data_IF_665915712057
#
_entry.id   IF_665915712057
#
_cell.length_a   1.000
_cell.length_b   1.000
_cell.length_c   1.000
_cell.angle_alpha   90.00
_cell.angle_beta   90.00
_cell.angle_gamma   90.00
#
_symmetry.space_group_name_H-M   'P 1'
#
loop_
_entity.id
_entity.type
_entity.pdbx_description
1 polymer ?
#
# COMPACT_ATOMS: atom_id res chain seq x y z
N UNK A 1 25.74 -12.14 -2.09
CA UNK A 1 24.65 -12.19 -1.01
C UNK A 1 23.40 -11.21 -0.71
N UNK A 2 23.57 -10.29 -1.56
CA UNK A 2 22.00 -9.48 -1.64
C UNK A 2 20.97 -10.22 -2.09
N UNK A 3 21.57 -10.96 -3.37
CA UNK A 3 20.02 -11.76 -4.29
C UNK A 3 19.54 -13.17 -2.90
N UNK A 4 20.60 -13.35 -2.05
CA UNK A 4 20.09 -14.39 -0.95
C UNK A 4 19.38 -13.73 -0.18
N UNK A 5 19.89 -12.99 0.41
CA UNK A 5 18.50 -11.79 1.23
C UNK A 5 17.60 -11.12 0.70
N UNK A 6 17.33 -10.81 -0.79
CA UNK A 6 16.10 -10.38 -1.36
C UNK A 6 15.61 -12.13 -1.52
N UNK A 7 15.45 -12.88 -1.58
CA UNK A 7 14.88 -13.91 -2.01
C UNK A 7 14.45 -14.59 -0.87
N UNK A 8 15.21 -14.32 0.34
CA UNK A 8 14.62 -14.94 1.72
C UNK A 8 13.64 -13.64 2.25
N UNK A 9 13.66 -12.54 2.29
CA UNK A 9 12.65 -11.72 2.03
C UNK A 9 11.38 -11.83 1.59
N UNK A 10 11.48 -12.32 0.21
CA UNK A 10 10.34 -12.36 -0.81
C UNK A 10 9.58 -13.53 -0.26
N UNK A 11 10.18 -14.30 -0.35
CA UNK A 11 10.04 -15.97 0.40
C UNK A 11 9.24 -16.17 1.66
N UNK A 12 9.43 -15.06 3.05
CA UNK A 12 9.07 -14.51 4.19
C UNK A 12 7.66 -14.02 3.65
N UNK A 13 8.28 -12.87 3.16
CA UNK A 13 6.80 -11.94 2.76
C UNK A 13 6.06 -12.52 1.77
N UNK A 14 5.52 -13.31 0.93
CA UNK A 14 4.74 -14.52 0.70
C UNK A 14 4.54 -15.52 1.37
N UNK A 15 5.36 -15.50 2.23
CA UNK A 15 5.04 -17.26 3.07
C UNK A 15 4.06 -16.59 3.89
N UNK A 16 4.55 -15.46 4.49
CA UNK A 16 3.36 -14.73 5.37
C UNK A 16 1.88 -14.20 5.11
N UNK A 17 1.83 -13.92 3.59
CA UNK A 17 1.04 -13.75 2.39
C UNK A 17 0.18 -15.22 2.37
N UNK A 18 0.88 -15.85 2.15
CA UNK A 18 0.24 -17.30 1.78
C UNK A 18 -0.34 -18.04 2.97
N UNK A 19 0.77 -18.16 3.98
CA UNK A 19 -0.07 -18.37 5.61
C UNK A 19 -1.10 -17.25 5.81
N UNK A 20 -1.24 -16.12 5.88
CA UNK A 20 -2.27 -15.62 5.53
C UNK A 20 -3.73 -15.68 5.12
N UNK A 21 -3.39 -15.99 3.62
CA UNK A 21 -4.71 -16.49 2.96
C UNK A 21 -4.81 -17.92 3.31
N UNK A 22 -3.94 -19.20 3.92
CA UNK A 22 -4.06 -20.53 4.28
C UNK A 22 -4.53 -20.68 5.53
N UNK A 23 -4.20 -19.60 6.61
CA UNK A 23 -5.06 -19.41 7.94
C UNK A 23 -6.12 -18.68 8.00
N UNK A 24 -6.37 -17.91 6.88
CA UNK A 24 -7.97 -17.45 6.70
C UNK A 24 -8.98 -18.80 6.15
N UNK A 25 -8.65 -19.70 5.33
CA UNK A 25 -9.12 -20.65 5.03
C UNK A 25 -9.11 -21.38 5.86
N UNK A 26 -8.77 -21.67 7.22
CA UNK A 26 -8.99 -22.80 8.15
C UNK A 26 -9.41 -22.21 9.49
N UNK A 27 -9.52 -20.41 9.42
CA UNK A 27 -10.11 -19.67 10.56
C UNK A 27 -11.43 -19.77 10.04
N UNK A 28 -11.63 -19.86 8.35
CA UNK A 28 -13.19 -20.04 7.98
C UNK A 28 -14.15 -21.18 8.56
N UNK A 29 -13.38 -22.17 8.70
CA UNK A 29 -13.84 -23.33 9.48
C UNK A 29 -14.10 -24.01 10.52
N UNK A 30 -13.39 -22.68 11.55
CA UNK A 30 -13.85 -22.71 12.91
C UNK A 30 -14.48 -21.74 13.43
N UNK A 31 -15.84 -21.52 13.67
CA UNK A 31 -16.82 -20.39 14.34
C UNK A 31 -16.04 -19.62 15.01
N UNK A 32 -15.18 -18.84 15.52
CA UNK A 32 -14.56 -18.53 16.68
C UNK A 32 -15.64 -17.17 16.77
N UNK A 33 -15.88 -16.95 17.82
CA UNK A 33 -16.30 -15.46 18.17
C UNK A 33 -15.82 -14.36 17.52
N UNK A 34 -16.33 -13.67 17.64
CA UNK A 34 -15.95 -12.20 17.26
C UNK A 34 -15.17 -11.41 17.72
N UNK A 35 -13.81 -10.49 17.18
CA UNK A 35 -12.99 -9.94 17.96
C UNK A 35 -13.71 -8.54 18.67
N UNK A 36 -14.24 -8.28 19.84
CA UNK A 36 -14.50 -7.09 20.21
C UNK A 36 -13.97 -6.03 19.27
N UNK A 37 -14.90 -4.90 18.93
CA UNK A 37 -14.96 -3.65 18.20
C UNK A 37 -14.48 -2.19 19.29
N UNK A 38 -13.10 -2.22 18.60
CA UNK A 38 -12.63 -0.86 19.02
C UNK A 38 -13.17 0.25 19.93
N UNK A 39 -14.78 0.55 19.38
CA UNK A 39 -15.25 1.09 19.63
C UNK A 39 -15.91 0.66 20.98
N UNK A 40 -16.74 -0.33 21.27
CA UNK A 40 -16.94 -1.60 22.50
C UNK A 40 -16.01 -1.32 23.94
N UNK A 41 -14.60 -1.02 23.53
CA UNK A 41 -13.89 -0.75 23.93
C UNK A 41 -13.85 0.63 24.61
N UNK A 42 -13.99 1.47 24.19
CA UNK A 42 -13.57 2.64 24.81
C UNK A 42 -15.16 3.72 24.16
N UNK A 43 -16.38 3.50 25.13
CA UNK A 43 -17.51 4.64 24.84
C UNK A 43 -16.74 5.78 24.47
N UNK A 44 -17.45 6.39 23.56
CA UNK A 44 -17.34 8.37 23.30
C UNK A 44 -18.07 8.94 24.46
N UNK A 45 -18.44 8.41 25.84
CA UNK A 45 -18.80 9.19 26.93
C UNK A 45 -17.95 10.24 27.46
N UNK A 46 -16.37 9.28 26.87
CA UNK A 46 -15.44 10.12 28.08
C UNK A 46 -14.48 11.18 27.30
N UNK A 47 -15.16 11.76 26.43
CA UNK A 47 -14.16 12.97 25.72
C UNK A 47 -14.99 13.92 25.33
N UNK A 48 -14.82 15.06 26.03
CA UNK A 48 -15.85 16.42 26.03
C UNK A 48 -16.38 16.87 24.64
N UNK A 49 -17.76 17.43 24.32
CA UNK A 49 -17.87 17.48 22.75
C UNK A 49 -17.11 18.10 21.68
N UNK A 50 -16.27 18.57 22.03
CA UNK A 50 -15.35 19.25 20.97
C UNK A 50 -13.58 18.86 22.00
N UNK A 51 -13.31 17.57 21.43
CA UNK A 51 -11.46 17.47 21.83
C UNK A 51 -10.60 18.17 21.12
N UNK A 52 -9.75 18.43 21.89
CA UNK A 52 -8.44 19.47 21.04
C UNK A 52 -7.56 17.87 20.75
N UNK A 53 -6.50 18.68 19.73
CA UNK A 53 -5.70 17.73 19.23
C UNK A 53 -4.91 16.79 20.36
N UNK A 54 -4.76 17.27 21.56
CA UNK A 54 -4.17 16.47 22.68
C UNK A 54 -4.74 15.46 23.12
N UNK A 55 -5.75 15.96 23.16
CA UNK A 55 -6.67 15.01 24.06
C UNK A 55 -7.34 13.52 22.75
N UNK A 56 -6.97 13.77 21.79
CA UNK A 56 -7.32 13.21 20.55
C UNK A 56 -6.08 11.92 20.29
N UNK A 57 -4.67 12.60 20.65
CA UNK A 57 -3.74 12.26 20.26
C UNK A 57 -3.36 10.84 21.32
N UNK A 58 -3.80 11.12 22.99
CA UNK A 58 -3.65 10.89 24.21
C UNK A 58 -4.65 9.36 24.08
N UNK A 59 -5.84 9.72 23.56
CA UNK A 59 -6.99 9.06 23.21
C UNK A 59 -6.31 7.61 22.27
N UNK A 60 -6.08 7.87 21.23
CA UNK A 60 -5.15 7.08 20.32
C UNK A 60 -4.10 6.38 20.86
N UNK A 61 -3.50 7.25 21.80
CA UNK A 61 -2.24 5.98 22.50
C UNK A 61 -2.25 5.68 23.44
N UNK A 62 -3.71 5.52 24.17
CA UNK A 62 -4.65 4.44 25.24
C UNK A 62 -4.76 3.55 24.59
N UNK A 63 -5.64 3.74 23.52
CA UNK A 63 -6.13 2.60 22.80
C UNK A 63 -5.32 1.96 22.06
N UNK A 64 -4.19 2.25 21.26
CA UNK A 64 -2.96 1.40 21.04
C UNK A 64 -2.65 0.25 22.28
N UNK A 65 -2.42 1.39 23.38
CA UNK A 65 -1.78 0.88 24.55
C UNK A 65 -2.47 -0.58 25.14
N UNK A 66 -3.60 -0.42 24.97
CA UNK A 66 -4.87 -1.53 25.54
C UNK A 66 -4.62 -2.85 24.54
N UNK A 67 -4.97 -2.47 23.18
CA UNK A 67 -4.69 -3.06 22.03
C UNK A 67 -3.59 -4.24 22.26
N UNK A 68 -2.43 -3.64 22.97
CA UNK A 68 -1.09 -4.06 23.02
C UNK A 68 -1.33 -5.45 23.98
N UNK A 69 -1.83 -4.51 25.18
CA UNK A 69 -1.95 -5.73 26.37
C UNK A 69 -2.55 -6.48 26.38
N UNK A 70 -4.09 -6.04 25.54
CA UNK A 70 -4.76 -7.28 25.29
C UNK A 70 -4.78 -7.91 24.47
N UNK A 71 -4.09 -7.74 23.61
CA UNK A 71 -3.78 -8.60 21.96
C UNK A 71 -3.74 -10.18 22.47
N UNK A 72 -4.74 -10.61 21.70
CA UNK A 72 -5.26 -12.35 21.70
C UNK A 72 -3.70 -13.21 21.66
N UNK A 73 -2.72 -12.55 20.61
CA UNK A 73 -1.77 -13.27 19.55
C UNK A 73 -0.45 -12.51 19.85
N UNK A 74 -0.23 -12.04 20.85
CA UNK A 74 1.21 -11.01 21.06
C UNK A 74 1.96 -11.05 20.54
N UNK A 75 2.84 -12.54 20.35
CA UNK A 75 4.47 -12.89 19.53
C UNK A 75 3.71 -12.59 17.80
N UNK A 76 2.76 -12.65 17.57
CA UNK A 76 2.78 -12.36 15.94
C UNK A 76 2.41 -10.81 15.55
N UNK A 77 2.48 -10.44 16.48
CA UNK A 77 2.13 -8.65 16.67
C UNK A 77 3.74 -8.05 16.51
N UNK A 78 4.42 -9.10 17.09
CA UNK A 78 5.92 -8.79 17.50
C UNK A 78 6.73 -8.84 15.95
N UNK A 79 6.34 -10.30 15.44
CA UNK A 79 6.35 -10.25 14.32
C UNK A 79 6.40 -9.50 13.17
N UNK A 80 4.89 -9.58 12.85
CA UNK A 80 4.16 -8.43 11.78
C UNK A 80 5.07 -6.59 12.37
N UNK A 81 5.33 -6.27 13.38
CA UNK A 81 5.79 -5.33 13.67
C UNK A 81 7.71 -5.34 13.16
N UNK A 82 8.57 -6.09 13.35
CA UNK A 82 9.65 -6.38 13.21
C UNK A 82 9.68 -6.60 10.89
N UNK A 83 8.75 -7.09 10.69
CA UNK A 83 8.18 -7.37 9.39
C UNK A 83 8.01 -5.52 9.01
N UNK A 84 7.22 -4.87 9.40
CA UNK A 84 7.11 -3.64 9.25
C UNK A 84 8.24 -2.81 9.36
N UNK A 85 9.16 -2.35 10.15
CA UNK A 85 10.38 -2.07 10.76
C UNK A 85 10.96 -2.44 9.56
N UNK A 86 11.37 -3.66 9.01
CA UNK A 86 12.43 -4.21 8.03
C UNK A 86 12.22 -3.44 6.67
N UNK A 87 10.96 -2.66 6.63
CA UNK A 87 10.59 -1.73 5.30
C UNK A 87 11.16 -0.87 5.12
N UNK A 88 12.38 -0.38 6.24
CA UNK A 88 13.06 1.06 6.81
C UNK A 88 14.35 0.68 5.90
N UNK A 89 14.71 -0.66 5.67
CA UNK A 89 15.57 -0.93 4.92
C UNK A 89 15.62 -0.31 3.03
N UNK A 90 14.86 -1.32 2.76
CA UNK A 90 14.59 -1.24 1.22
C UNK A 90 14.28 0.65 1.29
N UNK A 91 13.59 1.25 2.02
CA UNK A 91 13.53 2.65 1.84
C UNK A 91 14.67 3.26 2.23
N UNK A 92 15.65 3.32 2.63
CA UNK A 92 17.06 3.78 3.07
C UNK A 92 17.71 3.27 1.98
N UNK A 93 17.58 2.41 1.42
CA UNK A 93 18.62 1.62 0.11
C UNK A 93 17.80 2.21 -1.52
N UNK A 94 17.05 2.48 -1.27
CA UNK A 94 16.13 3.47 -2.27
C UNK A 94 16.52 4.92 -2.33
N UNK A 95 16.56 5.48 -1.02
CA UNK A 95 16.60 7.25 -1.18
C UNK A 95 18.71 7.29 -1.38
N UNK A 96 19.44 6.08 -0.83
CA UNK A 96 20.62 6.40 -1.03
C UNK A 96 21.04 6.07 -2.37
N UNK A 97 20.15 5.55 -3.43
CA UNK A 97 20.89 5.13 -4.77
C UNK A 97 19.71 4.58 -5.59
N UNK A 98 19.25 5.82 -5.55
CA UNK A 98 17.46 6.06 -6.36
C UNK A 98 17.49 5.47 -7.74
N UNK A 99 18.69 4.84 -8.34
CA UNK A 99 18.45 3.87 -9.55
C UNK A 99 19.26 3.15 -9.42
N UNK A 100 20.95 2.88 -8.66
CA UNK A 100 21.55 1.60 -8.39
C UNK A 100 21.46 0.79 -7.55
N UNK A 101 20.72 0.98 -6.19
CA UNK A 101 20.08 -0.02 -5.35
C UNK A 101 19.34 -0.97 -6.10
N UNK A 102 19.95 -1.97 -5.01
CA UNK A 102 18.77 -3.51 -5.20
C UNK A 102 17.11 -3.11 -4.90
N UNK A 103 16.69 -1.95 -4.02
CA UNK A 103 15.74 -1.77 -3.62
C UNK A 103 14.88 -0.70 -5.15
N UNK A 104 16.18 -0.13 -5.91
CA UNK A 104 15.26 0.71 -6.87
C UNK A 104 15.43 -0.17 -8.11
N UNK A 105 15.81 -1.21 -7.81
CA UNK A 105 15.79 -2.55 -9.39
C UNK A 105 14.72 -3.05 -9.60
N UNK A 106 14.45 -3.53 -7.94
CA UNK A 106 12.86 -4.45 -7.86
C UNK A 106 11.60 -3.46 -8.23
N UNK A 107 11.82 -2.47 -7.46
CA UNK A 107 11.04 -1.16 -7.70
C UNK A 107 10.86 -0.61 -9.33
N UNK A 108 11.53 -1.15 -10.02
CA UNK A 108 11.94 -0.94 -11.98
C UNK A 108 11.23 -1.75 -11.39
N UNK A 109 11.31 -3.68 -11.71
CA UNK A 109 10.67 -4.22 -11.95
C UNK A 109 9.37 -4.59 -12.05
N UNK A 110 8.70 -3.73 -10.27
CA UNK A 110 7.63 -4.28 -10.40
C UNK A 110 6.35 -2.79 -11.19
N UNK A 111 7.28 -1.56 -11.81
CA UNK A 111 6.14 -0.63 -12.08
C UNK A 111 6.59 -0.39 -13.72
N UNK A 112 7.46 -1.03 -14.35
CA UNK A 112 8.01 -0.87 -15.92
C UNK A 112 6.61 -0.96 -16.74
N UNK A 113 6.30 -2.58 -16.05
CA UNK A 113 4.91 -3.01 -17.00
C UNK A 113 3.71 -2.36 -17.09
N UNK A 114 3.16 -1.66 -15.62
CA UNK A 114 2.45 -0.97 -15.55
C UNK A 114 2.43 0.61 -16.97
N UNK A 115 4.04 0.88 -16.36
CA UNK A 115 4.12 2.32 -17.12
C UNK A 115 4.43 2.12 -18.76
N UNK A 116 4.67 1.09 -19.00
CA UNK A 116 4.60 1.00 -20.53
C UNK A 116 3.03 0.48 -21.07
N UNK A 117 2.12 -0.19 -19.95
CA UNK A 117 1.04 -1.04 -20.89
C UNK A 117 0.12 0.65 -20.54
N UNK A 118 0.58 1.80 -19.56
CA UNK A 118 -0.16 3.06 -19.76
C UNK A 118 0.26 4.03 -20.59
N UNK A 119 1.39 3.98 -21.68
CA UNK A 119 1.41 4.77 -22.95
C UNK A 119 0.25 3.81 -23.86
N UNK A 120 0.11 2.67 -23.86
CA UNK A 120 -1.03 2.14 -24.79
C UNK A 120 -2.37 2.07 -24.28
N UNK A 121 -2.82 2.36 -23.02
CA UNK A 121 -4.13 2.83 -22.44
C UNK A 121 -4.27 4.57 -22.98
N UNK A 122 -3.28 5.29 -22.79
CA UNK A 122 -3.56 6.40 -22.85
C UNK A 122 -2.79 6.95 -24.93
N UNK A 123 -2.74 6.43 -25.56
CA UNK A 123 -2.19 6.64 -26.53
C UNK A 123 -3.45 7.45 -27.50
N UNK A 124 -4.61 6.22 -27.16
CA UNK A 124 -6.08 6.99 -28.36
C UNK A 124 -6.35 8.74 -27.84
N UNK A 125 -5.80 9.10 -26.91
CA UNK A 125 -6.04 10.45 -26.14
C UNK A 125 -5.11 11.46 -26.32
N UNK A 126 -4.14 11.27 -27.25
CA UNK A 126 -2.96 12.43 -27.83
C UNK A 126 -2.04 12.43 -27.72
N UNK A 127 -1.07 12.60 -27.73
CA UNK A 127 0.58 12.22 -27.66
C UNK A 127 1.01 12.62 -25.96
N UNK A 128 -0.15 13.88 -25.74
CA UNK A 128 0.60 14.62 -23.87
C UNK A 128 0.46 13.44 -23.09
N UNK A 129 -1.12 12.93 -23.35
CA UNK A 129 -1.68 12.03 -22.58
C UNK A 129 -0.85 10.89 -22.76
N UNK A 130 -0.35 10.28 -23.74
CA UNK A 130 0.29 8.79 -24.00
C UNK A 130 1.51 9.42 -22.91
N UNK A 131 2.38 10.21 -23.54
CA UNK A 131 3.33 10.25 -22.41
C UNK A 131 3.04 10.52 -21.04
N UNK A 132 2.53 11.01 -20.95
CA UNK A 132 2.06 11.08 -19.37
C UNK A 132 1.55 9.93 -18.49
N UNK A 133 0.90 8.94 -19.50
CA UNK A 133 0.16 7.82 -19.28
C UNK A 133 1.29 6.46 -18.76
N UNK A 134 2.88 6.71 -18.96
CA UNK A 134 3.12 6.23 -18.57
C UNK A 134 3.44 6.15 -16.99
N UNK A 135 3.55 6.88 -16.69
CA UNK A 135 4.20 7.47 -15.34
C UNK A 135 2.79 7.66 -14.19
N UNK A 136 1.65 7.94 -15.10
CA UNK A 136 0.07 7.71 -14.39
C UNK A 136 0.16 6.51 -13.89
N UNK A 137 0.14 5.06 -14.74
CA UNK A 137 -0.26 4.16 -15.01
C UNK A 137 0.41 3.08 -13.93
N UNK A 138 1.89 3.39 -13.66
CA UNK A 138 2.83 3.33 -13.30
C UNK A 138 2.63 3.60 -11.37
N UNK A 139 1.49 4.36 -11.40
CA UNK A 139 1.37 4.83 -9.75
C UNK A 139 0.14 4.42 -9.71
N UNK A 140 -1.16 4.40 -10.41
CA UNK A 140 -2.27 4.09 -10.33
C UNK A 140 -2.73 2.59 -10.38
N UNK A 141 -2.15 1.75 -10.88
CA UNK A 141 -1.88 -0.01 -11.05
C UNK A 141 -2.10 -0.33 -9.75
N UNK A 142 -1.16 0.01 -8.83
CA UNK A 142 -0.78 -0.28 -7.21
C UNK A 142 -1.57 0.44 -6.73
N UNK A 143 -1.94 1.48 -6.80
CA UNK A 143 -2.52 2.51 -5.86
C UNK A 143 -4.38 1.46 -6.08
N UNK A 144 -4.80 1.53 -7.52
CA UNK A 144 -5.63 0.50 -7.76
C UNK A 144 -6.02 -0.96 -6.80
N UNK A 145 -4.39 -1.63 -6.84
CA UNK A 145 -4.69 -3.13 -5.76
C UNK A 145 -5.04 -2.36 -4.45
N UNK A 146 -4.29 -1.27 -4.23
CA UNK A 146 -3.74 -0.94 -2.80
C UNK A 146 -5.68 -0.93 -2.47
N UNK A 147 -6.34 0.36 -3.30
CA UNK A 147 -7.93 0.29 -2.39
C UNK A 147 -8.40 -0.73 -2.44
N UNK A 148 -8.85 -1.93 -3.95
CA UNK A 148 -8.67 -3.23 -3.50
C UNK A 148 -8.95 -3.98 -2.51
N UNK A 149 -7.70 -4.18 -2.61
CA UNK A 149 -7.17 -5.11 -1.14
C UNK A 149 -7.77 -4.43 0.07
N UNK A 150 -7.81 -3.11 0.09
CA UNK A 150 -8.36 -2.09 1.43
C UNK A 150 -10.04 -2.57 1.56
N UNK A 151 -10.58 -2.12 0.38
CA UNK A 151 -11.93 -2.07 0.41
C UNK A 151 -13.37 -2.73 0.42
N UNK A 152 -12.67 -4.08 -0.79
CA UNK A 152 -13.59 -5.28 -1.06
C UNK A 152 -13.08 -5.90 -0.34
N UNK A 153 -11.90 -6.25 0.09
CA UNK A 153 -11.09 -7.22 1.07
C UNK A 153 -10.62 -7.04 2.14
N UNK A 154 -10.81 -5.63 2.42
CA UNK A 154 -10.45 -5.60 3.98
C UNK A 154 -9.10 -6.27 4.52
N UNK A 155 -8.17 -5.89 3.43
CA UNK A 155 -6.93 -7.23 3.61
C UNK A 155 -5.74 -5.62 3.69
N UNK A 156 -5.97 -5.07 5.20
CA UNK A 156 -4.50 -3.97 5.48
C UNK A 156 -3.30 -4.22 4.94
N UNK A 157 -3.32 -5.10 5.50
CA UNK A 157 -1.24 -5.66 5.31
C UNK A 157 -1.31 -5.45 3.52
N UNK A 158 -1.61 -6.37 2.60
CA UNK A 158 -1.73 -5.95 1.49
C UNK A 158 -2.02 -5.05 0.92
N UNK A 159 -2.81 -4.09 1.48
CA UNK A 159 -3.14 -2.20 1.07
C UNK A 159 -1.95 -1.81 1.59
N UNK A 160 -1.19 -1.55 2.41
CA UNK A 160 -0.35 -1.02 2.75
C UNK A 160 0.94 -1.17 2.04
N UNK A 161 1.02 -2.32 1.65
CA UNK A 161 2.47 -3.27 0.81
C UNK A 161 2.49 -2.62 -0.57
N UNK A 162 0.89 -2.59 -0.95
CA UNK A 162 0.58 -2.00 -2.41
C UNK A 162 0.86 -0.35 -2.26
N UNK A 163 0.71 0.25 -1.04
CA UNK A 163 0.90 1.73 -1.18
C UNK A 163 2.36 1.80 -0.73
N UNK A 164 3.09 0.97 -0.40
CA UNK A 164 4.40 1.04 -0.35
C UNK A 164 4.86 0.99 -1.47
N UNK A 165 4.29 0.32 -1.80
CA UNK A 165 5.19 0.90 -3.91
C UNK A 165 4.39 1.60 -4.56
N UNK A 166 3.98 1.87 -3.98
CA UNK A 166 3.12 3.29 -4.57
C UNK A 166 4.48 4.23 -4.32
N UNK A 167 4.53 4.66 -3.16
CA UNK A 167 5.72 5.37 -2.81
C UNK A 167 7.06 5.09 -3.53
N UNK A 168 7.31 4.10 -3.83
CA UNK A 168 8.64 3.65 -3.94
C UNK A 168 8.88 3.98 -5.88
N UNK A 169 7.53 3.79 -6.46
CA UNK A 169 7.36 4.20 -7.60
C UNK A 169 7.12 5.53 -8.01
N UNK A 170 7.44 6.34 -7.08
CA UNK A 170 7.41 7.93 -6.91
C UNK A 170 9.14 8.07 -6.74
N UNK A 171 9.36 7.51 -6.22
CA UNK A 171 11.51 7.30 -5.65
C UNK A 171 11.71 7.13 -7.42
N UNK A 172 11.07 5.67 -8.17
CA UNK A 172 11.87 5.34 -9.36
C UNK A 172 11.45 6.49 -10.08
N UNK A 173 10.34 7.15 -9.79
CA UNK A 173 10.08 7.90 -11.36
C UNK A 173 10.79 9.40 -11.38
N UNK A 174 11.28 9.76 -9.83
CA UNK A 174 11.74 11.15 -9.83
C UNK A 174 13.42 11.13 -10.24
N UNK A 175 13.97 9.66 -10.58
CA UNK A 175 14.98 9.57 -11.50
C UNK A 175 14.83 10.37 -12.87
N UNK A 176 13.68 9.84 -13.60
CA UNK A 176 13.18 10.07 -14.46
C UNK A 176 12.97 11.50 -14.62
N UNK A 177 11.72 11.70 -13.72
CA UNK A 177 12.21 13.61 -14.29
C UNK A 177 12.86 14.08 -14.13
N UNK A 178 14.16 13.72 -13.24
CA UNK A 178 15.37 14.91 -13.20
C UNK A 178 16.07 14.69 -14.38
N UNK A 179 16.09 13.99 -15.01
CA UNK A 179 16.83 13.40 -16.62
C UNK A 179 15.99 14.17 -17.06
N UNK A 180 15.24 14.72 -17.38
CA UNK A 180 14.06 15.25 -18.24
C UNK A 180 14.96 16.26 -19.43
N UNK A 181 15.85 16.80 -18.88
CA UNK A 181 16.80 18.11 -20.07
C UNK A 181 17.98 17.49 -20.31
N UNK A 182 18.46 16.27 -19.53
CA UNK A 182 20.21 15.46 -19.92
C UNK A 182 19.65 14.11 -20.75
N UNK A 183 18.00 13.72 -20.60
CA UNK A 183 18.36 12.43 -21.47
C UNK A 183 19.16 11.54 -21.66
N UNK A 184 19.87 11.42 -20.77
CA UNK A 184 21.46 10.75 -20.53
C UNK A 184 20.65 8.95 -20.43
N UNK A 185 19.20 9.23 -19.68
CA UNK A 185 19.01 7.69 -19.61
C UNK A 185 18.53 6.79 -20.98
N UNK A 186 19.03 5.49 -20.46
CA UNK A 186 19.01 4.77 -22.03
C UNK A 186 17.16 4.21 -21.74
N UNK A 187 16.74 4.89 -22.66
CA UNK A 187 15.20 4.46 -22.93
C UNK A 187 14.74 2.30 -23.08
N UNK A 188 13.60 2.26 -22.98
CA UNK A 188 13.47 0.92 -22.84
C UNK A 188 13.20 0.50 -24.80
N UNK A 189 13.23 -0.74 -25.02
CA UNK A 189 13.74 -1.16 -26.09
C UNK A 189 14.69 -0.17 -27.25
N UNK A 190 15.83 0.02 -26.72
CA UNK A 190 16.47 1.21 -26.92
C UNK A 190 16.13 2.53 -28.18
N UNK A 191 14.91 2.80 -27.81
CA UNK A 191 14.38 4.18 -28.11
C UNK A 191 15.13 5.49 -27.88
N UNK A 192 14.84 6.27 -29.34
CA UNK A 192 15.44 7.44 -29.09
C UNK A 192 15.47 8.29 -28.00
N UNK A 193 16.52 9.11 -28.05
CA UNK A 193 15.67 10.16 -26.94
C UNK A 193 14.73 11.50 -26.80
N UNK A 194 14.20 11.55 -28.50
CA UNK A 194 13.33 12.02 -28.64
C UNK A 194 12.12 11.23 -27.70
N UNK A 195 11.90 9.96 -27.26
CA UNK A 195 11.09 9.35 -26.99
C UNK A 195 10.61 9.73 -24.87
N UNK A 196 11.82 10.53 -24.67
CA UNK A 196 11.87 10.67 -23.36
C UNK A 196 10.24 11.31 -22.58
N UNK A 197 9.56 10.78 -21.50
CA UNK A 197 8.19 10.94 -21.03
C UNK A 197 8.21 12.60 -21.08
N UNK A 198 8.85 12.19 -19.53
CA UNK A 198 9.19 13.65 -18.88
C UNK A 198 10.07 15.23 -19.57
N UNK A 199 10.61 14.82 -20.70
CA UNK A 199 11.07 15.70 -21.73
C UNK A 199 9.94 15.99 -22.67
N UNK A 200 8.95 15.44 -23.28
CA UNK A 200 8.29 15.54 -23.65
C UNK A 200 6.52 16.34 -23.34
N UNK A 201 6.67 15.90 -21.76
CA UNK A 201 6.04 16.33 -20.67
C UNK A 201 5.99 18.12 -20.22
N UNK A 202 7.39 17.83 -19.60
CA UNK A 202 7.78 19.27 -19.49
C UNK A 202 8.26 20.65 -20.50
N UNK A 203 8.49 20.10 -22.19
CA UNK A 203 8.67 20.95 -22.75
C UNK A 203 7.55 21.53 -23.30
N UNK A 204 6.34 20.38 -23.54
CA UNK A 204 5.09 20.60 -24.12
C UNK A 204 4.19 21.65 -23.04
N UNK A 205 4.44 21.98 -22.13
CA UNK A 205 4.06 22.80 -21.08
C UNK A 205 4.66 23.97 -20.47
N UNK A 206 6.01 24.09 -21.13
CA UNK A 206 7.03 25.28 -20.80
C UNK A 206 7.35 25.14 -19.14
N UNK A 207 7.46 24.13 -18.47
CA UNK A 207 8.15 23.89 -17.11
C UNK A 207 9.37 22.84 -17.37
N UNK A 208 10.30 22.77 -18.42
CA UNK A 208 11.39 22.40 -17.81
C UNK A 208 12.75 22.50 -17.35
N UNK A 209 12.54 23.85 -17.40
CA UNK A 209 13.57 24.28 -16.14
C UNK A 209 13.38 23.67 -14.84
N UNK A 210 12.08 23.75 -14.44
CA UNK A 210 11.51 23.00 -13.05
C UNK A 210 11.78 21.62 -12.57
N UNK A 211 12.31 20.45 -13.93
CA UNK A 211 12.41 19.13 -13.38
C UNK A 211 13.49 18.80 -12.61
N UNK A 212 14.14 19.50 -11.95
CA UNK A 212 14.86 19.24 -11.01
C UNK A 212 13.46 19.37 -9.16
N UNK A 213 12.73 20.58 -9.56
CA UNK A 213 11.78 20.56 -8.48
C UNK A 213 10.74 19.47 -8.16
N UNK A 214 10.08 19.18 -9.64
CA UNK A 214 9.31 18.00 -9.70
C UNK A 214 10.18 16.53 -9.26
N UNK A 215 11.10 16.27 -9.69
CA UNK A 215 11.61 15.39 -9.08
C UNK A 215 11.74 15.37 -7.52
N UNK A 216 12.00 16.44 -7.27
CA UNK A 216 12.43 16.62 -5.96
C UNK A 216 11.40 16.19 -4.68
N UNK A 217 10.03 16.96 -5.50
CA UNK A 217 8.72 16.18 -4.99
C UNK A 217 8.33 15.42 -4.96
N UNK A 218 8.71 14.76 -6.43
CA UNK A 218 8.16 13.40 -6.50
C UNK A 218 8.95 12.65 -5.42
N UNK A 219 10.64 12.30 -4.92
CA UNK A 219 10.94 11.28 -3.98
C UNK A 219 10.69 12.06 -2.46
N UNK A 220 10.13 13.27 -2.16
CA UNK A 220 9.68 13.54 -1.02
C UNK A 220 8.03 12.90 -0.90
N UNK A 221 7.34 13.01 -1.95
CA UNK A 221 5.88 12.25 -1.76
C UNK A 221 6.01 10.59 -1.52
N UNK A 222 7.21 10.75 -2.42
CA UNK A 222 7.46 9.03 -2.01
C UNK A 222 8.03 8.60 -1.11
N UNK A 223 8.34 9.30 -0.56
CA UNK A 223 9.53 8.70 1.24
C UNK A 223 8.47 9.12 2.05
N UNK A 224 7.35 10.28 2.22
CA UNK A 224 6.15 9.96 3.05
C UNK A 224 4.96 9.18 2.92
N UNK A 225 5.31 8.50 1.73
CA UNK A 225 4.11 7.61 1.14
C UNK A 225 4.99 6.26 2.14
N UNK A 226 5.77 5.87 1.75
CA UNK A 226 6.27 4.89 2.18
C UNK A 226 6.93 4.72 4.06
N UNK A 227 7.17 6.04 4.75
CA UNK A 227 7.10 5.99 5.94
C UNK A 227 5.67 6.22 6.69
N UNK A 228 4.32 6.31 5.75
CA UNK A 228 2.47 6.39 6.06
C UNK A 228 2.64 4.53 5.94
N UNK A 229 2.95 4.28 5.18
CA UNK A 229 2.93 2.34 5.06
C UNK A 229 3.51 1.71 6.45
N UNK A 230 4.56 2.27 6.26
CA UNK A 230 5.29 1.32 7.83
C UNK A 230 4.45 2.03 9.06
N UNK A 231 4.72 2.92 9.00
CA UNK A 231 3.69 3.56 10.57
C UNK A 231 2.42 2.89 10.97
N UNK A 232 1.63 3.01 9.40
CA UNK A 232 0.15 2.71 9.42
C UNK A 232 -0.04 1.23 9.75
N UNK A 233 1.14 0.37 9.04
CA UNK A 233 1.85 -1.14 9.10
C UNK A 233 1.96 -1.48 10.57
N UNK A 234 2.48 -1.53 11.44
CA UNK A 234 2.83 -1.34 12.55
C UNK A 234 1.04 -0.79 13.71
N UNK A 235 1.05 0.25 13.44
CA UNK A 235 -0.50 0.45 14.14
C UNK A 235 -1.49 -0.81 13.87
N UNK A 236 -1.65 -0.77 12.58
CA UNK A 236 -2.96 -2.13 12.08
C UNK A 236 -2.65 -3.46 12.76
N UNK A 237 -0.95 -3.59 13.06
CA UNK A 237 -0.89 -4.88 13.58
C UNK A 237 -1.67 -5.03 14.62
N UNK A 238 -1.51 -3.74 15.59
CA UNK A 238 -2.10 -4.40 16.95
C UNK A 238 -3.76 -3.50 17.53
N UNK A 239 -3.82 -2.63 16.66
CA UNK A 239 -5.43 -2.14 16.52
C UNK A 239 -5.95 -3.09 15.84
N UNK A 240 -6.02 -3.54 14.67
CA UNK A 240 -6.77 -4.84 14.22
C UNK A 240 -6.03 -6.16 14.12
N UNK A 241 -5.95 -6.91 15.74
CA UNK A 241 -5.26 -8.55 16.00
C UNK A 241 -6.31 -9.45 14.84
N UNK A 242 -5.14 -9.87 14.20
CA UNK A 242 -5.70 -10.93 12.89
C UNK A 242 -5.94 -11.94 13.88
N UNK A 243 -7.03 -12.57 14.16
CA UNK A 243 -7.22 -13.52 14.91
C UNK A 243 -6.96 -14.65 14.20
N UNK A 244 -5.86 -15.42 14.69
CA UNK A 244 -5.38 -15.85 13.04
C UNK A 244 -4.80 -14.77 12.48
N UNK A 245 -3.49 -15.17 11.62
CA UNK A 245 -3.34 -14.89 9.83
C UNK A 245 -4.23 -14.72 8.69
N UNK A 246 -5.51 -14.63 9.52
CA UNK A 246 -6.46 -14.82 8.32
C UNK A 246 -8.39 -14.39 9.05
N UNK A 247 -8.68 -13.78 9.98
CA UNK A 247 -9.37 -12.57 9.94
C UNK A 247 -9.42 -11.26 9.38
N UNK A 248 -9.32 -11.09 8.05
CA UNK A 248 -10.03 -9.80 7.77
C UNK A 248 -11.89 -10.00 7.61
N UNK A 249 -12.29 -9.07 8.27
CA UNK A 249 -13.89 -8.73 8.19
C UNK A 249 -14.29 -9.24 6.72
N UNK A 250 -14.03 -10.51 5.90
CA UNK A 250 -14.84 -10.05 4.83
C UNK A 250 -15.76 -11.14 5.00
N UNK A 251 -17.22 -11.14 5.09
CA UNK A 251 -18.18 -11.46 4.36
C UNK A 251 -19.23 -11.26 5.83
N UNK A 252 -19.65 -10.85 6.74
CA UNK A 252 -21.19 -10.66 7.13
C UNK A 252 -22.38 -9.63 5.80
N UNK A 253 -21.59 -9.32 5.37
CA UNK A 253 -22.68 -8.25 4.22
C UNK A 253 -22.74 -8.94 2.46
N UNK A 254 -23.17 -9.80 2.47
CA UNK A 254 -23.83 -10.32 1.23
C UNK A 254 -25.27 -9.07 0.85
N UNK A 255 -25.26 -8.36 0.49
CA UNK A 255 -26.45 -7.59 0.40
C UNK A 255 -27.35 -7.84 0.37
N UNK A 256 -27.37 -9.28 -0.93
CA UNK A 256 -28.25 -9.80 -1.28
C UNK A 256 -29.00 -11.40 -0.81
N UNK A 257 -28.12 -11.47 0.34
CA UNK A 257 -28.04 -12.80 1.25
C UNK A 257 -28.70 -12.60 2.68
N UNK A 258 -28.41 -11.09 3.19
CA UNK A 258 -29.25 -10.88 4.10
C UNK A 258 -31.01 -10.95 3.62
N UNK A 259 -31.30 -10.83 2.61
CA UNK A 259 -32.66 -10.77 2.08
C UNK A 259 -33.36 -11.92 2.19
N UNK A 260 -32.55 -13.25 1.91
CA UNK A 260 -32.65 -14.36 1.70
C UNK A 260 -32.78 -15.70 2.63
N UNK A 261 -32.69 -15.01 3.77
CA UNK A 261 -31.92 -15.64 5.16
C UNK A 261 -33.11 -14.79 6.53
N UNK A 262 -33.23 -13.71 6.30
CA UNK A 262 -34.84 -12.99 7.19
C UNK A 262 -36.14 -13.43 7.07
N UNK A 263 -36.62 -14.47 6.00
CA UNK A 263 -37.82 -15.25 5.84
C UNK A 263 -37.35 -16.58 5.65
N UNK A 264 -37.96 -17.40 6.77
CA UNK A 264 -38.25 -18.74 6.02
C UNK A 264 -39.53 -19.00 4.94
N UNK A 265 -39.43 -19.98 3.97
CA UNK A 265 -40.30 -20.35 2.88
C UNK A 265 -41.55 -19.94 3.58
N UNK A 266 -42.13 -19.83 4.89
CA UNK A 266 -43.32 -19.47 5.28
C UNK A 266 -43.67 -18.04 5.65
N UNK A 267 -42.22 -17.29 5.90
CA UNK A 267 -42.74 -15.76 5.85
C UNK A 267 -42.61 -15.08 7.39
N UNK A 268 -41.71 -15.69 8.44
CA UNK A 268 -41.70 -15.33 9.62
C UNK A 268 -40.38 -15.05 10.21
N UNK A 269 -40.20 -13.91 10.78
CA UNK A 269 -38.53 -13.78 11.27
C UNK A 269 -37.96 -14.44 12.05
N UNK A 270 -36.79 -15.96 12.11
CA UNK A 270 -36.28 -16.27 13.11
C UNK A 270 -35.97 -15.55 13.83
N UNK A 271 -36.63 -15.73 15.28
CA UNK A 271 -36.25 -15.52 16.87
C UNK A 271 -34.95 -16.41 17.06
#
# INVERSE_FOLDING_TARGET
MAWLTVGLAISAALGLIGYGVYSEIVARRKTLAEPPLLDTLFPDSDLPPRPNFSQLFQRRLQQFQLAVETHPFKVYGVIETIFWLTCLIPLLNHVSSLRGGWAAYITWTMVILPHEIGHVICSPFGTLIMFMGGSIWQVLFWLLIATYTLVIHKQFTSALFCWMVVGHSFMDMSVYIRDARSRNLPLLFGMDSSHHDWWNILRRLGLLKFDHVFADVAVTLGVLIVLSAILLGVWTTWVFPRLALGRSPRYQGNIWRTKQNAYSPDGMPKT
#
